data_IF_723836060057
#
_entry.id   IF_723836060057
#
_cell.length_a   1.000
_cell.length_b   1.000
_cell.length_c   1.000
_cell.angle_alpha   90.00
_cell.angle_beta   90.00
_cell.angle_gamma   90.00
#
_symmetry.space_group_name_H-M   'P 1'
#
loop_
_entity.id
_entity.type
_entity.pdbx_description
1 polymer ?
#
# COMPACT_ATOMS: atom_id res chain seq x y z
N UNK A 1 11.35 -17.99 -11.50
CA UNK A 1 11.63 -16.57 -10.40
C UNK A 1 12.55 -15.91 -12.09
N UNK A 2 11.55 -14.93 -12.17
CA UNK A 2 12.09 -14.05 -12.96
C UNK A 2 12.64 -12.35 -12.19
N UNK A 3 11.96 -12.48 -11.19
CA UNK A 3 12.05 -11.29 -10.39
C UNK A 3 13.22 -11.45 -9.72
N UNK A 4 14.50 -10.75 -9.36
CA UNK A 4 15.67 -11.13 -8.78
C UNK A 4 16.32 -9.99 -7.84
N UNK A 5 14.88 -9.25 -7.63
CA UNK A 5 15.34 -8.53 -6.29
C UNK A 5 15.28 -6.59 -6.68
N UNK A 6 15.52 -5.80 -5.66
CA UNK A 6 15.32 -4.46 -6.27
C UNK A 6 16.78 -4.53 -5.90
N UNK A 7 17.70 -3.52 -6.51
CA UNK A 7 18.75 -3.03 -6.17
C UNK A 7 19.26 -2.01 -5.52
N UNK A 8 20.15 -1.53 -5.04
CA UNK A 8 21.03 -0.37 -4.48
C UNK A 8 20.31 0.89 -5.45
N UNK A 9 20.33 0.52 -6.48
CA UNK A 9 20.17 1.70 -7.34
C UNK A 9 18.55 1.93 -7.91
N UNK A 10 17.61 1.29 -7.14
CA UNK A 10 16.60 1.38 -7.05
C UNK A 10 15.94 2.36 -5.85
N UNK A 11 16.98 2.04 -4.59
CA UNK A 11 16.64 2.68 -3.29
C UNK A 11 17.62 4.10 -3.78
N UNK A 12 19.22 4.36 -4.14
CA UNK A 12 19.59 5.51 -4.96
C UNK A 12 18.98 6.28 -5.74
N UNK A 13 17.82 6.17 -6.61
CA UNK A 13 16.84 6.43 -7.22
C UNK A 13 16.09 7.63 -6.77
N UNK A 14 15.47 6.97 -5.48
CA UNK A 14 14.02 7.33 -5.06
C UNK A 14 14.72 8.83 -3.67
N UNK A 15 15.85 8.62 -3.26
CA UNK A 15 16.80 9.26 -2.58
C UNK A 15 17.16 10.41 -3.53
N UNK A 16 17.43 10.37 -4.54
CA UNK A 16 17.58 11.40 -5.68
C UNK A 16 16.51 11.79 -5.94
N UNK A 17 15.38 11.35 -6.22
CA UNK A 17 13.84 11.67 -6.16
C UNK A 17 13.27 12.84 -5.70
N UNK A 18 13.80 11.99 -4.06
CA UNK A 18 13.39 12.66 -3.21
C UNK A 18 14.15 14.43 -2.54
N UNK A 19 15.45 14.49 -3.34
CA UNK A 19 16.13 15.66 -3.01
C UNK A 19 15.97 16.59 -4.02
N UNK A 20 15.56 16.31 -5.20
CA UNK A 20 14.87 16.68 -6.38
C UNK A 20 14.08 16.03 -7.08
N UNK A 21 12.95 16.70 -7.22
CA UNK A 21 11.86 16.23 -7.93
C UNK A 21 11.07 17.01 -8.99
N UNK A 22 12.01 17.02 -9.69
CA UNK A 22 12.38 18.03 -10.89
C UNK A 22 11.99 16.98 -12.25
N UNK A 23 11.68 17.95 -13.43
CA UNK A 23 11.59 17.06 -14.58
C UNK A 23 12.81 16.63 -15.44
N UNK A 24 14.10 17.96 -14.97
CA UNK A 24 15.20 17.62 -15.32
C UNK A 24 15.83 16.32 -14.73
N UNK A 25 16.04 16.09 -13.18
CA UNK A 25 16.21 14.42 -12.92
C UNK A 25 15.91 13.55 -12.72
N UNK A 26 14.11 14.08 -13.36
CA UNK A 26 13.85 12.19 -13.82
C UNK A 26 13.60 12.04 -15.54
N UNK A 27 14.33 12.89 -16.31
CA UNK A 27 14.68 12.84 -17.90
C UNK A 27 15.97 12.75 -17.56
N UNK A 28 16.97 12.76 -16.19
CA UNK A 28 18.33 12.44 -17.16
C UNK A 28 18.27 10.91 -16.19
N UNK A 29 17.27 10.45 -15.10
CA UNK A 29 17.03 8.82 -14.79
C UNK A 29 16.38 8.41 -14.85
N UNK A 30 15.91 8.50 -16.39
CA UNK A 30 14.52 7.57 -16.66
C UNK A 30 14.54 6.13 -16.88
N UNK A 31 15.67 6.10 -17.34
CA UNK A 31 16.32 4.88 -17.58
C UNK A 31 16.86 3.99 -16.33
N UNK A 32 16.90 4.72 -15.43
CA UNK A 32 17.73 3.96 -13.90
C UNK A 32 16.27 3.74 -13.43
N UNK A 33 15.17 4.37 -13.96
CA UNK A 33 13.93 3.81 -13.37
C UNK A 33 13.02 2.67 -13.46
N UNK A 34 13.24 2.77 -15.38
CA UNK A 34 12.95 1.57 -15.87
C UNK A 34 13.30 0.46 -15.54
N UNK A 35 14.73 0.22 -15.34
CA UNK A 35 15.32 -1.25 -15.52
C UNK A 35 15.28 -1.44 -13.78
N UNK A 36 15.84 -0.28 -12.88
CA UNK A 36 15.90 -0.69 -11.56
C UNK A 36 14.52 -0.53 -10.35
N UNK A 37 13.44 -0.10 -11.45
CA UNK A 37 12.06 -0.04 -10.53
C UNK A 37 10.92 -0.67 -11.71
N UNK A 38 10.66 -0.19 -12.56
CA UNK A 38 9.78 -0.53 -12.64
C UNK A 38 9.79 -2.20 -13.32
N UNK A 39 10.55 -2.53 -14.12
CA UNK A 39 11.00 -3.68 -14.56
C UNK A 39 11.01 -4.88 -12.93
N UNK A 40 11.94 -4.79 -12.09
CA UNK A 40 11.38 -5.36 -11.27
C UNK A 40 10.42 -5.57 -10.46
N UNK A 41 9.51 -4.42 -10.52
CA UNK A 41 8.55 -4.47 -9.55
C UNK A 41 7.70 -5.32 -10.30
N UNK A 42 7.42 -5.17 -12.46
CA UNK A 42 6.36 -6.25 -12.98
C UNK A 42 6.99 -7.51 -12.63
N UNK A 43 8.21 -7.86 -12.73
CA UNK A 43 8.26 -9.35 -12.61
C UNK A 43 7.88 -10.04 -11.03
N UNK A 44 7.89 -9.23 -9.89
CA UNK A 44 7.57 -9.54 -8.52
C UNK A 44 6.13 -9.32 -8.64
N UNK A 45 5.24 -8.33 -8.97
CA UNK A 45 3.70 -8.40 -9.30
C UNK A 45 3.13 -10.06 -10.05
N UNK A 46 3.81 -10.22 -11.76
CA UNK A 46 3.37 -11.23 -12.27
C UNK A 46 3.74 -12.54 -10.93
N UNK A 47 4.93 -12.28 -10.80
CA UNK A 47 4.89 -13.83 -9.63
C UNK A 47 3.94 -14.08 -8.50
N UNK A 48 3.00 -12.57 -8.30
CA UNK A 48 2.68 -12.50 -7.08
C UNK A 48 1.34 -12.91 -7.65
N UNK A 49 0.86 -12.31 -8.94
CA UNK A 49 -0.62 -12.70 -9.33
C UNK A 49 -1.44 -13.64 -9.20
N UNK A 50 -1.00 -15.09 -9.22
CA UNK A 50 -1.77 -16.35 -9.16
C UNK A 50 -2.23 -16.36 -7.35
N UNK A 51 -1.38 -16.03 -6.46
CA UNK A 51 -1.78 -16.04 -5.04
C UNK A 51 -2.48 -14.66 -4.44
N UNK A 52 -2.29 -13.91 -5.21
CA UNK A 52 -2.87 -12.12 -4.62
C UNK A 52 -3.67 -11.25 -5.57
N UNK A 53 -3.77 -11.80 -6.72
CA UNK A 53 -4.75 -11.29 -7.97
C UNK A 53 -3.82 -10.40 -8.78
N UNK A 54 -4.37 -9.88 -9.90
CA UNK A 54 -3.70 -8.82 -10.65
C UNK A 54 -3.63 -7.73 -10.50
N UNK A 55 -1.65 -7.41 -10.27
CA UNK A 55 -2.16 -6.01 -9.90
C UNK A 55 -1.57 -4.99 -10.78
N UNK A 56 -2.59 -3.78 -10.30
CA UNK A 56 -2.11 -2.48 -11.56
C UNK A 56 -1.64 -1.68 -10.50
N UNK A 57 -0.16 -1.61 -11.28
CA UNK A 57 0.83 -0.72 -10.89
C UNK A 57 0.34 0.82 -11.22
N UNK A 58 1.00 1.69 -10.29
CA UNK A 58 0.77 2.84 -10.45
C UNK A 58 1.77 3.70 -11.46
N UNK A 59 1.14 4.79 -11.97
CA UNK A 59 2.07 5.54 -12.78
C UNK A 59 2.71 6.29 -11.89
N UNK A 60 3.99 6.56 -12.42
CA UNK A 60 5.10 7.61 -11.05
C UNK A 60 4.73 8.92 -11.63
N UNK A 61 3.89 9.02 -12.23
CA UNK A 61 3.31 10.69 -12.02
C UNK A 61 2.12 11.25 -11.69
N UNK A 62 2.27 12.21 -10.40
CA UNK A 62 1.45 12.47 -9.81
C UNK A 62 0.46 13.97 -10.70
N UNK A 63 -1.06 13.73 -9.84
CA UNK A 63 -2.33 14.56 -10.54
C UNK A 63 -2.21 16.13 -9.96
N UNK A 64 -1.56 16.66 -10.36
CA UNK A 64 -1.62 18.53 -9.69
C UNK A 64 -2.96 18.94 -9.90
N UNK A 65 -3.67 18.63 -10.40
CA UNK A 65 -4.84 20.06 -9.95
C UNK A 65 -5.40 19.73 -8.88
N UNK A 66 -5.44 19.08 -7.87
CA UNK A 66 -6.20 19.09 -6.47
C UNK A 66 -5.75 19.10 -5.59
N UNK A 67 -3.94 18.58 -5.95
CA UNK A 67 -2.87 18.90 -4.92
C UNK A 67 -2.25 19.99 -4.08
N UNK A 68 -2.02 19.76 -2.89
CA UNK A 68 -1.09 21.22 -2.10
C UNK A 68 -0.03 20.54 -2.79
N UNK A 69 0.48 19.62 -2.86
CA UNK A 69 1.97 19.17 -3.17
C UNK A 69 2.18 19.23 -4.39
N UNK A 70 3.02 19.92 -5.12
CA UNK A 70 3.27 20.31 -6.45
C UNK A 70 4.28 19.51 -7.06
N UNK A 71 5.00 18.64 -6.28
CA UNK A 71 6.09 17.80 -6.51
C UNK A 71 5.62 17.27 -8.27
N UNK A 72 5.80 16.72 -9.10
CA UNK A 72 5.28 16.53 -10.29
C UNK A 72 5.52 14.89 -10.42
N UNK A 73 6.88 14.37 -9.98
CA UNK A 73 6.63 12.91 -9.43
C UNK A 73 6.60 12.49 -7.96
N UNK A 74 5.92 10.63 -7.83
CA UNK A 74 5.57 9.77 -6.60
C UNK A 74 7.32 9.66 -6.21
N UNK A 75 7.41 9.61 -5.16
CA UNK A 75 8.56 9.08 -4.44
C UNK A 75 8.64 7.56 -4.22
N UNK A 76 7.81 7.14 -4.74
CA UNK A 76 7.40 5.37 -4.77
C UNK A 76 7.01 4.85 -5.98
N UNK A 77 7.11 3.98 -6.03
CA UNK A 77 6.60 2.73 -7.22
C UNK A 77 5.54 1.95 -6.11
N UNK A 78 4.11 1.66 -6.42
CA UNK A 78 3.20 1.05 -5.79
C UNK A 78 2.43 0.17 -7.11
N UNK A 79 1.78 -0.18 -6.40
CA UNK A 79 0.53 -0.92 -7.38
C UNK A 79 -0.25 -1.95 -6.18
N UNK A 80 -1.98 -2.44 -6.52
CA UNK A 80 -3.09 -2.64 -5.29
C UNK A 80 -3.53 -3.64 -6.44
N UNK A 81 -4.31 -5.03 -5.71
CA UNK A 81 -5.06 -5.85 -6.41
C UNK A 81 -6.37 -5.55 -6.39
N UNK A 82 -7.34 -6.23 -7.08
CA UNK A 82 -9.09 -5.81 -6.45
C UNK A 82 -9.28 -6.70 -4.91
N UNK A 83 -8.39 -7.32 -4.68
CA UNK A 83 -8.66 -8.29 -3.38
C UNK A 83 -8.62 -7.29 -2.22
N UNK A 84 -7.60 -6.13 -2.54
CA UNK A 84 -7.19 -4.97 -0.96
C UNK A 84 -5.66 -5.50 -1.02
N UNK A 85 -4.96 -6.22 -1.71
CA UNK A 85 -3.57 -5.83 -1.35
C UNK A 85 -2.75 -4.29 -2.05
N UNK A 86 -1.93 -4.11 -1.67
CA UNK A 86 -0.89 -2.99 -1.61
C UNK A 86 0.66 -2.90 -1.67
N UNK A 87 1.19 -3.26 -2.14
CA UNK A 87 2.64 -3.10 -2.25
C UNK A 87 3.48 -1.80 -3.02
N UNK A 88 4.75 -1.20 -2.39
CA UNK A 88 5.17 -0.22 -2.58
C UNK A 88 6.52 -0.32 -2.73
N UNK A 89 7.42 0.21 -3.42
CA UNK A 89 9.31 0.48 -2.67
C UNK A 89 9.35 1.70 -2.92
N UNK A 90 9.92 2.55 -1.98
CA UNK A 90 10.84 3.67 -1.65
C UNK A 90 12.13 3.65 -1.69
N UNK A 91 12.51 4.98 -1.16
CA UNK A 91 14.14 5.36 -0.53
C UNK A 91 14.07 4.28 0.91
N UNK A 92 13.50 4.24 1.77
CA UNK A 92 13.39 3.62 3.05
C UNK A 92 13.08 2.12 2.92
N UNK A 93 12.06 1.69 1.46
CA UNK A 93 12.05 -0.22 2.16
C UNK A 93 10.89 -0.20 1.00
N UNK A 94 11.06 -1.66 0.97
CA UNK A 94 9.17 -2.50 0.63
C UNK A 94 8.23 -1.78 1.76
N UNK A 95 7.02 -1.96 1.47
CA UNK A 95 5.71 -1.34 2.10
C UNK A 95 4.85 -2.57 1.71
N UNK A 96 4.46 -3.21 2.00
CA UNK A 96 3.64 -4.50 2.23
C UNK A 96 1.95 -3.99 2.89
N UNK A 97 0.57 -3.92 2.51
CA UNK A 97 -0.56 -3.76 3.19
C UNK A 97 -1.52 -4.69 2.65
N UNK A 98 -2.24 -4.98 3.28
CA UNK A 98 -4.13 -5.37 2.93
C UNK A 98 -5.29 -5.08 3.44
N UNK A 99 -6.28 -4.91 2.92
CA UNK A 99 -7.49 -4.23 3.73
C UNK A 99 -8.35 -3.70 2.84
N UNK A 100 -9.70 -2.34 3.35
CA UNK A 100 -10.44 -1.91 2.53
C UNK A 100 -9.98 -0.29 2.55
N UNK A 101 -9.48 0.20 1.13
CA UNK A 101 -9.15 1.41 1.32
C UNK A 101 -10.41 1.82 0.76
N UNK A 102 -10.64 3.35 1.11
CA UNK A 102 -11.83 4.05 1.21
C UNK A 102 -13.57 3.07 0.95
N UNK A 103 -13.74 2.61 1.68
CA UNK A 103 -14.76 1.77 1.75
C UNK A 103 -16.07 2.35 1.76
N UNK A 104 -16.99 2.31 0.75
CA UNK A 104 -18.45 2.47 0.42
C UNK A 104 -19.02 3.05 2.11
N UNK A 105 -20.23 3.71 1.99
CA UNK A 105 -20.89 3.62 3.33
C UNK A 105 -21.72 2.29 3.97
N UNK A 106 -22.00 1.77 2.79
CA UNK A 106 -22.51 -0.15 2.85
C UNK A 106 -21.89 -0.84 3.01
N UNK A 107 -20.34 -1.20 2.59
CA UNK A 107 -18.85 -1.87 2.44
C UNK A 107 -19.15 -1.55 4.70
N UNK A 108 -19.01 0.09 4.52
CA UNK A 108 -18.10 -0.43 6.58
C UNK A 108 -19.40 -0.45 7.19
N UNK A 109 -20.80 -0.66 6.87
CA UNK A 109 -21.58 -0.98 7.41
C UNK A 109 -21.63 -2.06 7.52
N UNK A 110 -21.42 -3.39 6.40
CA UNK A 110 -21.11 -4.49 6.14
C UNK A 110 -20.17 -5.30 7.10
N UNK A 111 -19.22 -4.54 7.43
CA UNK A 111 -18.18 -4.65 7.94
C UNK A 111 -18.27 -4.45 9.55
N UNK A 112 -18.64 -3.35 9.77
CA UNK A 112 -18.92 -3.47 11.00
C UNK A 112 -20.14 -4.04 11.64
N UNK A 113 -21.11 -4.87 11.22
CA UNK A 113 -21.86 -5.73 11.56
C UNK A 113 -21.35 -7.48 11.72
N UNK A 114 -20.38 -7.49 10.85
CA UNK A 114 -19.38 -8.74 10.98
C UNK A 114 -18.61 -8.66 12.13
N UNK A 115 -18.20 -7.67 11.90
CA UNK A 115 -17.08 -7.32 13.52
C UNK A 115 -17.74 -7.19 15.17
N UNK A 116 -19.55 -7.06 14.75
CA UNK A 116 -20.61 -6.96 15.68
C UNK A 116 -20.78 -8.50 16.34
N UNK A 117 -20.61 -9.40 15.17
CA UNK A 117 -21.32 -10.97 15.34
C UNK A 117 -20.31 -11.71 16.31
N UNK A 118 -21.31 -12.83 16.51
CA UNK A 118 -20.20 -13.57 17.81
C UNK A 118 -19.69 -14.39 16.84
N UNK A 119 -19.93 -14.65 16.04
CA UNK A 119 -18.88 -15.85 15.12
C UNK A 119 -17.84 -15.12 13.92
N UNK A 120 -17.81 -14.41 13.50
CA UNK A 120 -16.60 -13.17 12.79
C UNK A 120 -15.81 -12.37 13.36
N UNK A 121 -17.08 -12.13 14.51
CA UNK A 121 -16.24 -10.90 15.65
C UNK A 121 -15.31 -11.48 16.70
N UNK A 122 -15.59 -12.99 17.03
CA UNK A 122 -14.83 -13.49 17.89
C UNK A 122 -13.51 -14.50 16.83
N UNK A 123 -13.55 -14.79 15.56
CA UNK A 123 -12.16 -15.07 15.14
C UNK A 123 -11.51 -13.83 14.75
N UNK A 124 -11.86 -12.57 14.49
CA UNK A 124 -11.02 -11.86 14.27
C UNK A 124 -10.30 -11.23 15.30
N UNK A 125 -11.33 -11.15 16.60
CA UNK A 125 -10.46 -10.59 17.54
C UNK A 125 -9.75 -11.87 18.19
N UNK A 126 -9.54 -12.99 17.89
CA UNK A 126 -8.67 -14.53 18.30
C UNK A 126 -6.94 -13.80 17.14
N UNK A 127 -7.35 -13.50 15.71
CA UNK A 127 -6.53 -13.25 14.79
C UNK A 127 -6.14 -11.83 15.54
N UNK A 128 -6.48 -11.04 16.12
CA UNK A 128 -5.66 -9.86 16.63
C UNK A 128 -5.04 -10.14 18.09
N UNK A 129 -5.18 -10.78 18.65
CA UNK A 129 -4.81 -11.35 19.86
C UNK A 129 -3.41 -12.00 19.64
N UNK A 130 -3.60 -12.87 18.64
CA UNK A 130 -2.73 -13.83 18.47
C UNK A 130 -1.34 -13.17 17.48
N UNK A 131 -1.88 -11.71 16.60
CA UNK A 131 -0.58 -10.90 16.43
C UNK A 131 -0.09 -9.90 17.37
N UNK A 132 -0.63 -9.35 18.24
CA UNK A 132 -0.36 -9.20 19.48
C UNK A 132 0.71 -9.72 20.20
N UNK A 133 0.17 -10.99 20.36
CA UNK A 133 1.54 -11.95 20.83
C UNK A 133 2.24 -12.46 20.54
N UNK A 134 2.42 -12.37 19.12
CA UNK A 134 3.26 -11.86 18.34
C UNK A 134 4.51 -11.14 17.99
N UNK A 135 4.27 -9.92 18.82
CA UNK A 135 4.27 -8.35 18.84
C UNK A 135 4.13 -7.50 18.35
N UNK A 136 2.95 -7.84 17.32
CA UNK A 136 2.63 -6.89 16.59
C UNK A 136 1.91 -5.85 17.40
N UNK A 137 2.35 -4.45 17.06
CA UNK A 137 1.25 -3.28 17.26
C UNK A 137 -0.44 -2.75 16.59
N UNK A 138 -1.40 -2.92 17.33
CA UNK A 138 -2.45 -2.37 16.94
C UNK A 138 -2.36 -0.97 16.78
N UNK A 139 -1.73 0.00 15.91
CA UNK A 139 -1.58 1.30 15.28
C UNK A 139 -3.11 1.79 14.86
N UNK A 140 -3.25 3.06 14.76
CA UNK A 140 -4.16 3.74 14.02
C UNK A 140 -4.89 4.71 14.87
N UNK A 141 -5.90 5.73 14.03
CA UNK A 141 -6.83 6.67 14.97
C UNK A 141 -8.26 5.65 15.40
N UNK A 142 -8.55 5.46 16.85
CA UNK A 142 -9.72 5.38 17.19
C UNK A 142 -10.62 6.29 17.12
N UNK A 143 -12.12 6.18 16.48
CA UNK A 143 -13.12 6.97 16.72
C UNK A 143 -13.37 7.04 18.76
N UNK A 144 -14.08 9.01 18.22
CA UNK A 144 -13.59 9.21 19.51
C UNK A 144 -15.18 8.77 20.38
N UNK A 145 -15.83 7.95 19.77
CA UNK A 145 -17.46 7.30 20.27
C UNK A 145 -17.78 6.36 19.52
N UNK A 146 -18.44 5.23 20.19
CA UNK A 146 -19.07 3.94 19.72
C UNK A 146 -19.84 4.67 18.40
N UNK A 147 -19.31 3.53 17.22
CA UNK A 147 -20.43 3.86 15.81
C UNK A 147 -21.83 3.36 16.27
N UNK A 148 -22.49 4.25 15.84
CA UNK A 148 -24.14 4.72 15.95
C UNK A 148 -24.42 2.90 15.44
N UNK A 149 -25.76 2.16 16.35
CA UNK A 149 -25.70 0.86 16.57
C UNK A 149 -25.63 0.57 17.24
N UNK A 150 -23.74 0.37 17.63
CA UNK A 150 -23.24 -0.57 18.51
C UNK A 150 -23.73 -0.36 20.06
N UNK A 151 -24.08 -1.54 20.76
CA UNK A 151 -24.59 -1.76 21.98
C UNK A 151 -23.21 -1.12 22.83
N UNK A 152 -23.60 -0.61 24.16
CA UNK A 152 -22.61 -0.31 25.18
C UNK A 152 -21.86 -1.44 25.67
N UNK A 153 -20.73 -1.68 25.69
CA UNK A 153 -19.93 -3.03 26.15
C UNK A 153 -20.00 -2.85 27.89
#
# INVERSE_FOLDING_TARGET
MAFKGFTHETFEFYEGLQADNSKSYWSAHKDTYERHVREPMTELCAELEDEFGAVKLFRPYRDLRFSKDKTPYKTHQGGHTSEGFYLQVDADGLLAAGGMYAPTPEQLRRYRDAVGSDTSGGELQAIVDELRAAGMEIAGDRLKTRPRGTAPD
#
